data_IF_459211476151
#
_entry.id   IF_459211476151
#
_cell.length_a   1.000
_cell.length_b   1.000
_cell.length_c   1.000
_cell.angle_alpha   90.00
_cell.angle_beta   90.00
_cell.angle_gamma   90.00
#
_symmetry.space_group_name_H-M   'P 1'
#
loop_
_entity.id
_entity.type
_entity.pdbx_description
1 polymer ?
#
# COMPACT_ATOMS: atom_id res chain seq x y z
N UNK A 1 1.19 15.50 -8.08
CA UNK A 1 -0.01 16.39 -8.95
C UNK A 1 -0.13 15.40 -10.15
N UNK A 2 0.27 14.93 -10.84
CA UNK A 2 0.43 14.15 -12.14
C UNK A 2 -0.52 12.87 -12.05
N UNK A 3 0.19 12.15 -11.31
CA UNK A 3 -0.10 10.99 -10.46
C UNK A 3 -1.66 10.98 -10.25
N UNK A 4 -1.93 12.26 -9.60
CA UNK A 4 -3.31 12.05 -9.01
C UNK A 4 -4.18 12.69 -10.05
N UNK A 5 -4.03 13.29 -10.83
CA UNK A 5 -4.99 13.62 -12.61
C UNK A 5 -4.78 12.63 -13.10
N UNK A 6 -3.58 11.84 -13.58
CA UNK A 6 -3.50 10.72 -14.20
C UNK A 6 -4.90 9.28 -13.45
N UNK A 7 -4.42 9.20 -12.55
CA UNK A 7 -5.15 8.21 -11.83
C UNK A 7 -6.77 8.74 -11.26
N UNK A 8 -6.90 10.29 -11.67
CA UNK A 8 -8.61 10.73 -11.84
C UNK A 8 -8.58 10.11 -9.66
N UNK A 9 -7.72 10.70 -8.85
CA UNK A 9 -7.82 9.69 -7.48
C UNK A 9 -8.01 11.55 -6.82
N UNK A 10 -8.73 11.88 -5.36
CA UNK A 10 -8.53 12.73 -4.27
C UNK A 10 -8.59 11.78 -3.51
N UNK A 11 -7.11 12.20 -2.54
CA UNK A 11 -6.71 11.44 -1.47
C UNK A 11 -7.65 12.02 -0.02
N UNK A 12 -7.91 13.61 -0.57
CA UNK A 12 -9.23 13.76 0.75
C UNK A 12 -10.55 13.51 0.87
N UNK A 13 -11.01 12.58 -0.04
CA UNK A 13 -12.12 11.69 -0.23
C UNK A 13 -12.15 10.40 -0.96
N UNK A 14 -11.69 9.43 -0.03
CA UNK A 14 -11.66 8.15 0.05
C UNK A 14 -13.50 7.67 0.17
N UNK A 15 -13.76 6.71 -0.40
CA UNK A 15 -15.24 6.39 -1.02
C UNK A 15 -15.53 5.47 0.15
N UNK A 16 -14.18 4.44 0.48
CA UNK A 16 -14.08 3.68 1.62
C UNK A 16 -13.32 3.57 2.97
N UNK A 17 -13.75 2.58 3.75
CA UNK A 17 -12.61 2.56 4.93
C UNK A 17 -11.24 1.69 4.64
N UNK A 18 -10.91 1.69 3.41
CA UNK A 18 -10.02 0.99 2.65
C UNK A 18 -9.02 1.39 1.55
N UNK A 19 -8.26 2.94 2.13
CA UNK A 19 -7.90 3.77 0.96
C UNK A 19 -6.74 3.28 0.28
N UNK A 20 -6.07 2.13 0.76
CA UNK A 20 -4.45 1.36 -0.18
C UNK A 20 -5.50 0.48 -0.92
N UNK A 21 -7.04 -0.23 -1.11
CA UNK A 21 -7.99 -0.88 -2.04
C UNK A 21 -8.45 0.59 -3.13
N UNK A 22 -8.64 1.54 -2.83
CA UNK A 22 -9.18 2.17 -3.89
C UNK A 22 -7.79 2.95 -4.35
N UNK A 23 -6.33 2.72 -4.22
CA UNK A 23 -5.56 3.47 -4.73
C UNK A 23 -4.92 2.15 -5.79
N UNK A 24 -5.22 0.88 -5.51
CA UNK A 24 -4.55 -0.39 -5.88
C UNK A 24 -6.00 -0.29 -7.04
N UNK A 25 -7.13 -0.53 -6.95
CA UNK A 25 -8.34 -0.44 -7.98
C UNK A 25 -7.96 0.91 -9.33
N UNK A 26 -7.80 2.01 -8.50
CA UNK A 26 -7.12 3.63 -9.41
C UNK A 26 -6.03 2.85 -10.21
N UNK A 27 -4.78 2.26 -10.02
CA UNK A 27 -3.83 2.07 -10.28
C UNK A 27 -3.84 1.25 -11.90
N UNK A 28 -4.66 0.09 -11.18
CA UNK A 28 -5.53 -1.48 -12.05
C UNK A 28 -6.25 -0.50 -13.20
N UNK A 29 -7.13 0.26 -13.05
CA UNK A 29 -7.72 0.57 -14.03
C UNK A 29 -6.64 1.43 -15.01
N UNK A 30 -5.67 2.09 -14.73
CA UNK A 30 -5.26 2.96 -15.58
C UNK A 30 -3.77 1.56 -16.12
N UNK A 31 -4.19 0.44 -16.29
CA UNK A 31 -3.02 -0.38 -16.41
C UNK A 31 -1.70 -0.97 -16.05
N UNK A 32 -1.57 -0.70 -14.73
CA UNK A 32 -0.46 -0.87 -13.81
C UNK A 32 -1.45 -2.06 -13.24
N UNK A 33 -0.16 -3.07 -13.42
CA UNK A 33 -0.47 -4.22 -12.62
C UNK A 33 0.07 -4.14 -11.02
N UNK A 34 -1.00 -4.48 -10.08
CA UNK A 34 -0.66 -4.53 -8.61
C UNK A 34 -0.17 -5.56 -8.08
N UNK A 35 0.45 -5.93 -7.36
CA UNK A 35 0.51 -7.83 -6.45
C UNK A 35 0.47 -7.19 -5.59
N UNK A 36 0.13 -7.77 -4.17
CA UNK A 36 -0.12 -7.30 -3.08
C UNK A 36 -0.28 -8.92 -2.00
N UNK A 37 0.72 -9.48 -1.45
CA UNK A 37 1.47 -10.32 -0.88
C UNK A 37 2.57 -10.47 0.45
N UNK A 38 2.31 -11.19 0.94
CA UNK A 38 3.36 -11.47 1.89
C UNK A 38 3.79 -12.85 2.04
N UNK A 39 3.66 -13.26 0.93
CA UNK A 39 3.96 -14.59 0.27
C UNK A 39 4.57 -15.43 -1.34
N UNK A 40 6.11 -15.44 -0.76
CA UNK A 40 6.17 -16.14 -2.64
C UNK A 40 5.74 -17.90 -2.91
N UNK A 41 5.66 -18.30 -1.62
CA UNK A 41 5.23 -19.68 -1.67
C UNK A 41 4.31 -20.03 -0.32
N UNK A 42 3.19 -21.11 -0.50
CA UNK A 42 2.66 -21.37 0.60
C UNK A 42 3.92 -21.50 2.47
N UNK A 43 4.92 -21.96 2.32
CA UNK A 43 6.21 -21.52 3.09
C UNK A 43 7.16 -21.10 3.60
N UNK A 44 6.79 -20.42 2.69
CA UNK A 44 8.52 -18.73 2.35
C UNK A 44 7.74 -17.18 2.59
N UNK A 45 7.61 -16.93 3.80
CA UNK A 45 7.07 -15.57 4.06
C UNK A 45 7.90 -14.74 4.11
N UNK A 46 7.54 -12.98 3.31
CA UNK A 46 8.87 -12.69 3.01
C UNK A 46 8.64 -11.54 4.51
N UNK A 47 9.62 -11.01 4.74
CA UNK A 47 9.76 -10.36 5.83
C UNK A 47 10.05 -8.46 5.39
N UNK A 48 9.12 -8.08 5.98
CA UNK A 48 8.75 -6.29 5.81
C UNK A 48 9.85 -5.84 5.82
N UNK A 49 10.68 -6.00 6.87
CA UNK A 49 12.14 -5.39 7.05
C UNK A 49 13.00 -5.71 5.60
N UNK A 50 13.02 -6.77 5.05
CA UNK A 50 13.81 -7.11 3.67
C UNK A 50 13.15 -6.46 2.59
N UNK A 51 12.11 -6.92 2.17
CA UNK A 51 11.62 -6.64 1.45
C UNK A 51 10.04 -5.40 1.38
N UNK A 52 9.81 -4.43 1.18
CA UNK A 52 8.50 -3.32 1.31
C UNK A 52 8.02 -3.97 0.26
N UNK A 53 8.77 -3.65 -0.81
CA UNK A 53 8.18 -3.39 -2.34
C UNK A 53 8.93 -3.09 -3.38
N UNK A 54 8.46 -3.48 -4.84
CA UNK A 54 8.90 -3.13 -5.95
C UNK A 54 8.75 -2.74 -7.07
N UNK A 55 9.10 -1.71 -8.08
CA UNK A 55 8.44 -1.49 -9.24
C UNK A 55 9.01 -2.14 -10.26
N UNK A 56 8.38 -2.44 -11.41
CA UNK A 56 8.71 -2.95 -12.71
C UNK A 56 8.48 -1.94 -13.79
N UNK A 57 8.93 -0.74 -14.37
CA UNK A 57 8.81 0.26 -14.79
C UNK A 57 9.19 0.02 -16.68
N UNK A 58 7.75 -1.30 -17.18
CA UNK A 58 7.59 -1.63 -18.42
C UNK A 58 6.42 -1.00 -19.00
N UNK A 59 6.92 0.22 -20.23
CA UNK A 59 5.92 0.88 -20.88
C UNK A 59 4.65 -0.05 -21.30
N UNK A 60 4.75 -1.57 -21.25
CA UNK A 60 3.37 -2.15 -21.88
C UNK A 60 3.10 -2.99 -20.61
N UNK A 61 3.67 -3.45 -19.77
CA UNK A 61 3.59 -3.65 -18.58
C UNK A 61 3.47 -3.58 -16.95
N UNK A 62 3.58 -2.38 -16.75
CA UNK A 62 3.87 -1.61 -15.68
C UNK A 62 3.57 -2.63 -14.69
N UNK A 63 4.44 -3.06 -13.38
CA UNK A 63 4.03 -3.52 -12.30
C UNK A 63 4.68 -3.60 -11.11
N UNK A 64 3.78 -2.93 -9.76
CA UNK A 64 3.81 -3.00 -8.31
C UNK A 64 3.62 -4.25 -7.87
N UNK A 65 4.87 -4.40 -6.78
CA UNK A 65 4.68 -5.21 -6.16
C UNK A 65 4.58 -4.54 -4.60
N UNK A 66 3.75 -5.08 -3.33
CA UNK A 66 3.46 -4.42 -1.79
C UNK A 66 3.87 -6.07 -1.36
N UNK A 67 4.49 -6.01 -0.10
CA UNK A 67 4.59 -6.77 0.51
C UNK A 67 3.19 -6.53 1.58
N UNK A 68 2.67 -7.61 2.28
CA UNK A 68 1.41 -7.21 2.49
C UNK A 68 1.48 -8.12 4.29
N UNK A 69 2.72 -8.00 4.68
CA UNK A 69 3.51 -8.61 6.01
C UNK A 69 2.97 -7.04 7.09
N UNK A 70 3.11 -6.24 6.52
CA UNK A 70 3.07 -4.43 7.06
C UNK A 70 1.55 -4.36 7.28
N UNK A 71 1.24 -3.07 7.96
CA UNK A 71 0.12 -2.76 8.11
C UNK A 71 -0.14 -1.81 6.92
N UNK A 72 -1.57 -1.64 6.83
CA UNK A 72 -2.44 -0.53 5.87
C UNK A 72 -1.79 0.79 5.66
N UNK A 73 -1.48 1.15 6.62
CA UNK A 73 -0.76 2.45 6.15
C UNK A 73 0.44 2.50 5.53
N UNK A 74 1.89 1.98 6.12
CA UNK A 74 2.76 1.54 5.35
C UNK A 74 2.88 0.95 4.44
N UNK A 75 2.21 0.24 3.78
CA UNK A 75 1.22 0.08 2.52
C UNK A 75 1.19 0.11 2.14
N UNK A 76 0.39 1.08 2.07
CA UNK A 76 -0.27 2.60 1.01
C UNK A 76 0.55 3.47 0.51
N UNK A 77 1.81 3.63 1.78
CA UNK A 77 3.06 4.42 1.33
C UNK A 77 3.91 3.95 0.39
N UNK A 78 4.29 2.72 0.48
CA UNK A 78 5.23 2.16 -0.15
C UNK A 78 4.37 2.13 -1.84
N UNK A 79 2.93 1.19 -1.40
CA UNK A 79 2.17 1.48 -2.82
C UNK A 79 2.51 2.73 -3.81
N UNK A 80 2.07 4.18 -3.38
CA UNK A 80 2.25 5.38 -4.08
C UNK A 80 3.97 5.82 -4.32
N UNK A 81 4.64 5.16 -3.68
CA UNK A 81 6.21 5.19 -3.70
C UNK A 81 6.70 4.36 -4.95
N UNK A 82 5.76 2.94 -4.83
CA UNK A 82 6.21 2.33 -5.92
C UNK A 82 6.13 3.06 -7.69
N UNK A 83 4.36 3.53 -7.55
CA UNK A 83 3.97 4.53 -8.74
C UNK A 83 4.54 4.90 -9.11
N UNK A 84 5.54 6.16 -7.99
CA UNK A 84 6.90 7.08 -8.66
C UNK A 84 7.59 6.50 -9.30
N UNK A 85 8.16 5.84 -8.82
CA UNK A 85 9.31 4.73 -9.87
C UNK A 85 8.77 4.39 -11.51
N UNK A 86 7.06 3.80 -11.06
CA UNK A 86 6.68 4.15 -12.71
C UNK A 86 6.18 4.75 -13.32
N UNK A 87 5.85 6.62 -12.61
CA UNK A 87 6.01 7.66 -13.37
C UNK A 87 7.38 8.36 -14.03
N UNK A 88 8.62 7.96 -13.32
CA UNK A 88 9.59 8.57 -13.25
C UNK A 88 10.25 7.05 -14.50
N UNK A 89 9.52 6.20 -15.23
CA UNK A 89 9.94 5.16 -15.84
C UNK A 89 11.49 4.27 -15.21
N UNK A 90 11.60 4.38 -14.00
CA UNK A 90 12.85 4.00 -13.08
C UNK A 90 12.36 2.94 -12.70
N UNK A 91 12.94 1.46 -12.79
CA UNK A 91 12.43 0.60 -12.18
C UNK A 91 13.58 0.74 -10.36
N UNK A 92 12.72 0.07 -9.45
CA UNK A 92 13.44 0.25 -8.27
C UNK A 92 13.49 -1.16 -7.21
N UNK A 93 13.79 -1.39 -5.99
CA UNK A 93 13.36 -1.96 -4.98
C UNK A 93 13.76 -1.89 -3.75
N UNK A 94 12.45 -1.34 -2.82
CA UNK A 94 12.32 -0.73 -2.16
C UNK A 94 12.71 -1.51 -0.92
N UNK A 95 13.38 -1.35 0.12
CA UNK A 95 14.01 -1.72 1.11
C UNK A 95 13.08 -1.65 2.64
N UNK A 96 13.40 0.31 2.56
CA UNK A 96 13.43 1.33 3.31
C UNK A 96 12.43 2.03 3.26
N UNK A 97 11.28 2.04 3.56
CA UNK A 97 10.39 3.22 2.63
C UNK A 97 9.62 4.17 4.16
N UNK A 98 10.58 4.31 4.47
CA UNK A 98 10.35 5.43 5.76
C UNK A 98 11.12 6.85 5.34
N UNK A 99 9.98 8.22 5.59
CA UNK A 99 10.82 9.33 5.83
C UNK A 99 11.29 9.75 6.58
N UNK A 100 12.78 9.41 6.97
CA UNK A 100 13.72 9.64 7.67
C UNK A 100 14.59 10.64 7.79
N UNK A 101 14.39 11.13 8.43
CA UNK A 101 14.75 13.46 8.04
C UNK A 101 15.88 12.99 8.82
N UNK A 102 16.69 12.19 9.40
CA UNK A 102 18.29 12.19 9.73
C UNK A 102 19.04 11.51 8.99
N UNK A 103 19.02 10.93 7.98
CA UNK A 103 19.90 9.82 7.16
C UNK A 103 19.31 9.94 5.26
N UNK A 104 19.44 11.23 5.16
CA UNK A 104 18.80 11.92 3.60
C UNK A 104 20.50 11.34 3.05
N UNK A 105 21.74 11.58 3.39
CA UNK A 105 22.59 11.35 2.62
C UNK A 105 23.02 9.72 2.49
N UNK A 106 22.40 8.40 3.15
CA UNK A 106 22.19 7.52 2.72
C UNK A 106 21.35 6.81 1.64
N UNK A 107 20.36 7.53 1.16
CA UNK A 107 19.99 7.45 0.69
C UNK A 107 19.50 7.67 -1.22
N UNK A 108 19.72 7.14 -2.31
CA UNK A 108 19.48 7.11 -3.47
C UNK A 108 18.61 8.54 -3.91
N UNK A 109 18.89 9.35 -4.54
CA UNK A 109 18.38 10.43 -5.35
C UNK A 109 16.70 10.41 -5.84
N UNK A 110 16.45 9.21 -6.38
CA UNK A 110 15.80 8.56 -6.54
C UNK A 110 15.01 8.48 -5.75
N UNK A 111 14.89 7.75 -4.63
CA UNK A 111 14.39 7.03 -3.61
C UNK A 111 13.72 8.65 -2.88
N UNK A 112 14.57 9.62 -2.50
CA UNK A 112 14.33 10.58 -1.66
C UNK A 112 13.19 10.92 -2.87
N UNK A 113 13.05 11.18 -3.97
CA UNK A 113 12.41 12.00 -4.83
C UNK A 113 10.98 10.87 -4.53
N UNK A 114 10.94 10.07 -5.17
CA UNK A 114 9.94 9.06 -4.85
C UNK A 114 9.26 9.20 -3.11
N UNK A 115 10.14 8.80 -2.62
CA UNK A 115 9.31 9.21 -1.03
C UNK A 115 8.82 10.96 -0.79
N UNK A 116 9.58 11.62 -2.05
CA UNK A 116 8.94 13.12 -1.46
C UNK A 116 7.41 13.08 -2.32
N UNK A 117 7.38 12.52 -3.47
CA UNK A 117 6.34 11.80 -4.66
C UNK A 117 5.22 11.75 -3.53
N UNK A 118 5.49 10.33 -2.87
CA UNK A 118 4.34 9.59 -1.83
C UNK A 118 3.52 10.64 -1.19
N UNK A 119 4.64 11.44 -0.74
CA UNK A 119 4.11 12.04 0.26
C UNK A 119 3.11 12.93 0.25
N UNK A 120 3.76 13.82 -0.93
CA UNK A 120 2.79 14.72 -1.68
C UNK A 120 1.35 14.41 -2.22
N UNK A 121 1.50 13.57 -2.78
CA UNK A 121 0.39 12.30 -3.46
C UNK A 121 -0.86 11.89 -2.26
N UNK A 122 -0.79 11.69 -1.19
CA UNK A 122 -0.99 10.98 -0.15
C UNK A 122 -1.78 12.19 0.72
N UNK A 123 -0.56 13.19 0.77
CA UNK A 123 -0.81 14.25 1.97
C UNK A 123 -0.82 15.85 1.03
N UNK A 124 -0.78 16.13 0.37
CA UNK A 124 -1.14 17.03 -0.66
C UNK A 124 -1.33 18.66 0.59
N UNK A 125 -0.35 19.41 -0.12
CA UNK A 125 -0.20 20.57 1.21
C UNK A 125 -2.06 21.17 1.02
N UNK A 126 -2.57 21.34 0.25
CA UNK A 126 -4.06 22.04 0.23
C UNK A 126 -4.53 21.13 1.34
N UNK A 127 -4.68 20.03 1.19
CA UNK A 127 -5.61 19.21 2.62
C UNK A 127 -4.96 19.37 3.73
N UNK A 128 -3.14 19.49 3.69
CA UNK A 128 -3.39 20.03 5.20
C UNK A 128 -3.47 21.57 5.60
N UNK A 129 -3.22 22.22 5.27
CA UNK A 129 -3.61 23.33 5.06
C UNK A 129 -5.40 23.88 5.65
N UNK A 130 -5.79 22.86 5.23
CA UNK A 130 -7.65 22.70 5.44
C UNK A 130 -8.04 22.25 7.02
N UNK A 131 -6.65 21.08 7.65
CA UNK A 131 -6.65 21.20 9.00
C UNK A 131 -7.03 22.25 10.21
N UNK A 132 -8.03 22.50 11.14
CA UNK A 132 -7.78 23.39 12.36
C UNK A 132 -6.15 23.36 12.64
N UNK A 133 -5.50 24.47 13.38
CA UNK A 133 -4.27 24.20 13.90
C UNK A 133 -4.60 23.46 15.20
N UNK A 134 -5.81 22.90 15.77
CA UNK A 134 -6.34 22.44 16.77
C UNK A 134 -5.88 20.60 16.53
N UNK A 135 -5.83 20.30 15.31
CA UNK A 135 -5.53 19.17 14.35
C UNK A 135 -4.28 18.27 14.93
N UNK A 136 -3.20 19.31 15.10
CA UNK A 136 -1.96 18.73 15.11
C UNK A 136 -1.46 19.09 16.91
N UNK A 137 -2.09 19.14 17.81
CA UNK A 137 -2.05 19.08 19.22
C UNK A 137 -1.50 18.21 20.29
N UNK A 138 -2.17 16.51 19.47
CA UNK A 138 -2.12 15.39 20.56
C UNK A 138 -2.12 14.73 19.99
N UNK A 139 -1.58 13.38 20.15
CA UNK A 139 -0.80 12.10 19.58
C UNK A 139 -2.36 11.81 18.87
N UNK A 140 -3.52 12.01 19.84
CA UNK A 140 -5.04 11.14 19.21
C UNK A 140 -5.59 12.05 17.97
N UNK A 141 -5.54 13.28 18.33
CA UNK A 141 -5.42 14.22 16.76
C UNK A 141 -4.79 14.07 15.84
N UNK A 142 -3.94 13.32 16.41
CA UNK A 142 -2.54 13.03 14.73
C UNK A 142 -3.19 11.86 14.31
N UNK A 143 -3.45 10.79 15.17
CA UNK A 143 -4.31 9.77 14.72
C UNK A 143 -5.53 9.61 13.97
N UNK A 144 -6.21 10.34 14.34
CA UNK A 144 -7.64 10.75 13.65
C UNK A 144 -7.41 11.75 12.47
N UNK A 145 -6.24 12.08 12.02
CA UNK A 145 -6.24 12.78 10.86
C UNK A 145 -5.46 11.79 10.02
N UNK A 146 -4.37 11.07 10.39
CA UNK A 146 -3.58 10.14 10.03
C UNK A 146 -4.63 9.04 9.04
N UNK A 147 -5.66 8.41 10.27
CA UNK A 147 -6.29 7.66 9.99
C UNK A 147 -7.30 8.34 8.77
N UNK A 148 -7.53 9.54 8.83
CA UNK A 148 -8.40 9.86 7.84
C UNK A 148 -7.99 9.72 6.65
N UNK A 149 -6.61 10.09 6.13
CA UNK A 149 -6.05 10.07 4.88
C UNK A 149 -5.54 8.85 4.70
N UNK A 150 -5.23 7.73 5.56
CA UNK A 150 -4.72 6.13 5.18
C UNK A 150 -3.45 6.48 5.43
N UNK A 151 -3.43 6.98 6.54
CA UNK A 151 -1.06 7.18 6.69
C UNK A 151 -1.17 6.97 7.94
N UNK A 152 0.25 6.79 7.91
CA UNK A 152 1.10 6.53 9.82
C UNK A 152 0.97 7.77 10.06
N UNK A 153 0.64 7.72 11.45
CA UNK A 153 0.84 8.82 12.50
C UNK A 153 2.22 9.38 12.17
N UNK A 154 3.31 8.56 11.45
CA UNK A 154 4.84 9.24 11.95
C UNK A 154 4.65 10.01 10.85
N UNK A 155 4.23 9.53 9.38
CA UNK A 155 4.27 9.95 8.45
C UNK A 155 3.81 11.07 8.43
N UNK A 156 2.30 11.59 8.90
CA UNK A 156 1.73 12.19 9.63
C UNK A 156 2.65 13.85 9.65
N UNK A 157 2.83 13.08 10.98
CA UNK A 157 4.75 13.99 11.75
C UNK A 157 5.32 15.17 10.82
N UNK A 158 5.81 13.59 10.38
CA UNK A 158 6.99 14.12 9.54
C UNK A 158 6.68 15.12 7.83
N UNK A 159 5.25 15.10 7.61
CA UNK A 159 5.07 16.16 6.79
C UNK A 159 4.56 17.38 7.20
N UNK A 160 4.23 17.45 8.96
CA UNK A 160 3.69 18.65 9.03
C UNK A 160 4.88 19.48 9.49
N UNK A 161 5.57 18.88 9.86
CA UNK A 161 6.93 19.15 9.85
C UNK A 161 7.88 20.18 9.07
N UNK A 162 7.62 19.57 7.86
CA UNK A 162 8.47 19.92 6.86
C UNK A 162 7.36 20.97 5.65
N UNK A 163 5.78 20.85 6.25
CA UNK A 163 5.22 21.83 5.73
C UNK A 163 5.62 23.24 6.71
N UNK A 164 6.33 22.79 7.85
CA UNK A 164 6.50 24.16 8.66
C UNK A 164 4.86 24.33 9.76
N UNK A 165 4.10 23.30 9.86
CA UNK A 165 2.81 23.64 10.54
C UNK A 165 3.10 22.96 12.03
N UNK A 166 4.08 22.19 12.24
CA UNK A 166 4.53 21.64 13.32
C UNK A 166 6.09 22.59 13.79
N UNK A 167 6.57 22.93 14.84
CA UNK A 167 7.92 23.32 15.76
C UNK A 167 8.65 21.84 15.41
N UNK A 168 10.30 22.25 15.18
CA UNK A 168 11.02 20.80 15.72
C UNK A 168 10.51 20.51 17.01
N UNK A 169 10.69 21.23 17.83
CA UNK A 169 10.50 20.75 19.78
C UNK A 169 8.79 20.12 19.46
N UNK A 170 7.56 20.31 18.57
CA UNK A 170 6.61 19.64 18.92
C UNK A 170 6.61 18.55 18.22
N UNK A 171 6.63 18.64 17.11
CA UNK A 171 7.72 17.03 16.54
C UNK A 171 8.00 16.27 17.38
N UNK A 172 9.07 16.45 17.88
CA UNK A 172 9.21 15.77 19.26
C UNK A 172 9.18 15.31 20.37
N UNK A 173 8.42 16.07 20.83
CA UNK A 173 7.17 15.95 21.57
C UNK A 173 6.07 14.85 21.44
N UNK A 174 5.45 15.34 20.30
CA UNK A 174 4.54 14.94 19.63
C UNK A 174 4.92 13.21 18.78
N UNK A 175 6.24 12.81 18.66
CA UNK A 175 6.98 11.78 17.75
C UNK A 175 6.94 10.48 19.42
N UNK A 176 7.53 11.29 20.76
CA UNK A 176 7.77 10.20 21.23
C UNK A 176 6.25 9.68 22.13
N UNK A 177 4.81 10.69 22.12
CA UNK A 177 4.19 10.12 22.54
C UNK A 177 3.04 9.37 21.48
N UNK A 178 3.38 9.23 20.37
CA UNK A 178 2.97 8.37 18.98
C UNK A 178 3.57 7.30 18.90
N UNK A 179 4.83 6.95 19.29
CA UNK A 179 5.68 5.96 19.36
C UNK A 179 5.15 4.97 20.95
N UNK A 180 4.98 6.11 21.54
CA UNK A 180 4.33 4.99 22.70
C UNK A 180 2.80 4.34 22.79
N UNK A 181 1.42 5.38 22.15
CA UNK A 181 0.97 4.99 22.14
C UNK A 181 0.72 3.57 20.48
N UNK A 182 1.48 3.97 19.57
CA UNK A 182 1.45 2.81 18.50
C UNK A 182 2.12 1.50 19.45
N UNK A 183 3.34 1.70 20.25
CA UNK A 183 3.24 0.54 21.03
C UNK A 183 2.70 -0.40 21.82
N UNK A 184 1.42 0.76 21.96
CA UNK A 184 0.35 0.06 23.28
C UNK A 184 -0.96 -0.53 22.11
N UNK A 185 -0.87 0.08 20.83
CA UNK A 185 -1.80 -0.03 19.94
C UNK A 185 -1.34 -1.96 19.68
N UNK A 186 -0.32 -1.90 19.26
CA UNK A 186 0.39 -3.31 18.57
C UNK A 186 0.13 -4.42 19.50
N UNK A 187 0.43 -4.10 20.69
CA UNK A 187 0.33 -4.96 21.76
C UNK A 187 -1.40 -5.59 22.00
N UNK A 188 -2.02 -4.55 22.06
CA UNK A 188 -3.71 -4.68 22.19
C UNK A 188 -3.78 -5.67 20.74
N UNK A 189 -3.57 -5.13 19.42
CA UNK A 189 -3.65 -5.88 18.21
C UNK A 189 -3.20 -7.39 18.51
N UNK A 190 -1.70 -7.84 18.41
CA UNK A 190 -1.15 -9.05 19.28
C UNK A 190 -2.30 -9.84 19.58
N UNK A 191 -2.95 -9.49 20.72
CA UNK A 191 -4.11 -9.90 22.16
C UNK A 191 -4.79 -10.52 21.37
N UNK A 192 -5.33 -9.36 20.66
CA UNK A 192 -6.60 -10.08 19.58
C UNK A 192 -6.89 -10.34 18.76
N UNK A 193 -5.37 -10.93 17.91
CA UNK A 193 -5.09 -12.09 16.73
C UNK A 193 -5.08 -13.05 17.39
N UNK A 194 -4.43 -13.27 18.35
CA UNK A 194 -4.42 -14.73 19.25
C UNK A 194 -5.65 -15.05 19.77
N UNK A 195 -6.43 -14.48 20.35
CA UNK A 195 -7.76 -14.64 20.52
C UNK A 195 -8.67 -15.00 19.86
N UNK A 196 -8.84 -14.39 18.68
CA UNK A 196 -9.31 -14.65 17.73
C UNK A 196 -8.57 -16.09 16.80
N UNK A 197 -7.25 -16.41 16.60
CA UNK A 197 -7.00 -17.89 16.46
C UNK A 197 -7.15 -18.60 17.17
N UNK A 198 -8.13 -18.49 18.64
CA UNK A 198 -8.47 -19.60 18.94
C UNK A 198 -9.89 -19.72 19.02
N UNK A 199 -10.41 -18.65 18.24
CA UNK A 199 -12.06 -18.82 18.15
C UNK A 199 -12.50 -19.13 16.64
N UNK A 200 -11.37 -18.70 15.49
CA UNK A 200 -11.36 -19.47 14.49
C UNK A 200 -10.58 -20.68 13.97
N UNK A 201 -10.94 -22.05 14.62
CA UNK A 201 -10.85 -23.14 14.28
C UNK A 201 -11.55 -23.77 13.23
N UNK A 202 -12.45 -22.78 12.30
CA UNK A 202 -13.35 -22.83 11.49
C UNK A 202 -13.16 -21.80 10.46
N UNK A 203 -12.57 -22.01 9.04
CA UNK A 203 -12.65 -21.14 8.05
C UNK A 203 -11.24 -20.10 7.86
N UNK A 204 -9.95 -20.31 7.32
CA UNK A 204 -8.97 -18.99 6.68
C UNK A 204 -9.58 -18.69 6.22
N UNK A 205 -8.98 -17.39 5.23
CA UNK A 205 -9.37 -16.55 4.45
C UNK A 205 -9.46 -17.15 3.27
N UNK A 206 -11.00 -16.31 2.56
CA UNK A 206 -10.87 -17.37 0.79
C UNK A 206 -10.32 -17.04 0.17
N UNK A 207 -9.65 -17.83 -0.19
CA UNK A 207 -8.42 -18.72 -1.27
C UNK A 207 -8.57 -17.68 -2.12
N UNK A 208 -9.50 -17.58 -3.19
CA UNK A 208 -9.94 -16.80 -4.58
C UNK A 208 -9.11 -15.21 -4.06
N UNK A 209 -9.61 -14.88 -3.22
CA UNK A 209 -9.44 -13.61 -2.57
C UNK A 209 -8.42 -13.32 -2.36
N UNK A 210 -7.50 -13.91 -1.76
CA UNK A 210 -6.15 -14.16 -1.67
C UNK A 210 -5.05 -14.50 -2.80
N UNK A 211 -5.30 -15.12 -4.13
CA UNK A 211 -5.00 -15.46 -5.12
C UNK A 211 -5.27 -13.84 -6.27
N UNK A 212 -6.45 -13.13 -5.87
CA UNK A 212 -6.65 -11.85 -6.78
C UNK A 212 -5.79 -10.94 -6.46
N UNK A 213 -5.32 -10.67 -4.89
CA UNK A 213 -4.29 -10.24 -4.11
C UNK A 213 -3.20 -10.36 -4.55
N UNK A 214 -3.02 -11.47 -4.70
CA UNK A 214 -1.46 -12.10 -5.09
C UNK A 214 -1.09 -11.41 -6.50
N UNK A 215 -1.96 -11.96 -7.33
CA UNK A 215 -1.90 -11.85 -8.96
C UNK A 215 -2.24 -10.49 -9.33
N UNK A 216 -2.74 -9.72 -8.84
CA UNK A 216 -3.20 -8.56 -9.62
C UNK A 216 -4.80 -8.75 -10.25
N UNK A 217 -5.81 -7.99 -9.61
CA UNK A 217 -7.27 -8.05 -10.56
C UNK A 217 -6.86 -8.05 -11.88
N UNK A 218 -6.14 -6.99 -12.29
CA UNK A 218 -6.07 -6.62 -13.80
C UNK A 218 -5.09 -7.53 -14.33
N UNK A 219 -4.08 -8.53 -14.15
CA UNK A 219 -3.35 -9.50 -14.40
C UNK A 219 -4.12 -10.31 -14.41
N UNK A 220 -5.16 -11.35 -13.53
CA UNK A 220 -5.82 -12.29 -13.25
C UNK A 220 -6.80 -12.13 -14.74
N UNK A 221 -7.76 -10.85 -15.16
CA UNK A 221 -8.53 -10.74 -15.92
C UNK A 221 -7.92 -10.57 -17.40
N UNK A 222 -6.78 -10.20 -17.60
CA UNK A 222 -5.78 -10.15 -18.76
C UNK A 222 -5.48 -11.73 -19.03
N UNK A 223 -5.55 -12.17 -17.89
CA UNK A 223 -4.86 -14.19 -18.34
C UNK A 223 -6.32 -14.67 -18.57
N UNK A 224 -7.24 -14.55 -17.91
CA UNK A 224 -8.87 -15.26 -18.01
C UNK A 224 -9.38 -14.68 -19.61
N UNK A 225 -8.93 -13.69 -19.94
CA UNK A 225 -9.65 -13.01 -21.37
C UNK A 225 -8.97 -14.14 -22.60
N UNK A 226 -7.35 -13.77 -22.09
CA UNK A 226 -6.26 -14.22 -23.20
C UNK A 226 -6.65 -16.06 -23.51
N UNK A 227 -7.13 -16.70 -22.38
CA UNK A 227 -7.17 -17.89 -22.38
C UNK A 227 -8.93 -18.30 -22.83
N UNK A 228 -9.41 -17.71 -22.54
CA UNK A 228 -11.22 -17.59 -23.20
C UNK A 228 -10.79 -17.12 -24.78
N UNK A 229 -10.06 -16.21 -25.30
CA UNK A 229 -9.80 -15.92 -26.83
C UNK A 229 -9.26 -17.12 -27.24
N UNK A 230 -8.78 -18.27 -26.38
CA UNK A 230 -7.98 -18.95 -27.40
C UNK A 230 -6.17 -18.53 -27.48
N UNK A 231 -5.75 -17.48 -26.91
CA UNK A 231 -4.56 -17.25 -27.22
C UNK A 231 -3.68 -17.26 -26.24
N UNK A 232 -3.63 -18.19 -25.28
CA UNK A 232 -2.89 -19.10 -24.35
C UNK A 232 -3.85 -20.79 -24.00
N UNK A 233 -2.80 -21.18 -23.34
CA UNK A 233 -3.47 -22.66 -23.29
C UNK A 233 -3.78 -23.07 -22.14
N UNK A 234 -4.29 -23.88 -21.70
CA UNK A 234 -5.25 -24.14 -20.20
C UNK A 234 -3.82 -24.10 -19.69
N UNK A 235 -2.89 -24.68 -19.69
CA UNK A 235 -1.72 -25.77 -19.14
C UNK A 235 -0.62 -23.94 -18.67
N UNK A 236 -0.96 -23.42 -19.32
CA UNK A 236 -0.36 -21.54 -19.25
C UNK A 236 -1.01 -20.99 -18.01
N UNK A 237 -2.08 -20.75 -18.35
CA UNK A 237 -2.95 -19.99 -17.91
C UNK A 237 -3.09 -20.22 -16.57
N UNK A 238 -3.48 -21.97 -16.14
CA UNK A 238 -3.10 -22.31 -14.83
C UNK A 238 -1.89 -21.84 -13.90
N UNK A 239 -1.35 -22.41 -14.66
CA UNK A 239 0.64 -21.73 -14.21
C UNK A 239 0.77 -20.34 -13.60
N UNK A 240 0.07 -19.38 -14.62
CA UNK A 240 0.20 -17.85 -14.76
C UNK A 240 -0.98 -17.38 -13.67
N UNK A 241 -1.84 -18.14 -13.14
CA UNK A 241 -2.87 -17.55 -12.24
C UNK A 241 -2.37 -18.14 -10.84
N UNK A 242 -1.81 -19.64 -11.00
CA UNK A 242 -1.36 -20.41 -9.92
C UNK A 242 -3.50 -20.80 -9.21
N UNK A 243 -4.14 -21.70 -10.05
CA UNK A 243 -5.13 -21.94 -9.97
C UNK A 243 -5.57 -22.96 -11.36
N UNK A 244 -6.41 -23.80 -10.64
CA UNK A 244 -6.39 -25.42 -11.45
C UNK A 244 -7.37 -24.47 -12.43
N UNK A 245 -7.80 -25.10 -13.70
CA UNK A 245 -8.55 -24.38 -14.67
C UNK A 245 -10.19 -24.76 -14.61
N UNK A 246 -10.07 -25.70 -13.57
CA UNK A 246 -11.40 -26.40 -13.29
C UNK A 246 -12.15 -25.17 -12.21
N UNK A 247 -11.56 -24.23 -11.69
CA UNK A 247 -11.63 -23.31 -10.62
C UNK A 247 -12.02 -22.03 -10.81
N UNK A 248 -11.19 -21.99 -12.51
CA UNK A 248 -11.47 -20.47 -13.08
C UNK A 248 -13.04 -19.90 -12.70
N UNK A 249 -14.05 -20.84 -13.05
CA UNK A 249 -15.52 -19.95 -12.91
C UNK A 249 -15.48 -19.09 -11.56
N UNK A 250 -14.88 -20.23 -10.47
CA UNK A 250 -15.01 -20.15 -8.76
C UNK A 250 -13.92 -17.98 -8.73
N UNK A 251 -12.88 -18.66 -9.55
CA UNK A 251 -11.51 -17.16 -9.37
C UNK A 251 -12.53 -16.16 -10.08
N UNK A 252 -13.25 -16.35 -11.18
CA UNK A 252 -13.82 -14.97 -11.61
C UNK A 252 -15.33 -14.42 -11.11
N UNK A 253 -16.27 -15.66 -10.25
CA UNK A 253 -17.02 -14.77 -9.75
C UNK A 253 -16.48 -14.70 -8.19
N UNK A 254 -15.26 -13.94 -7.84
CA UNK A 254 -14.59 -13.18 -6.89
C UNK A 254 -14.00 -12.16 -7.65
N UNK A 255 -13.84 -11.96 -9.09
CA UNK A 255 -13.36 -11.04 -9.78
C UNK A 255 -14.01 -9.84 -9.70
N UNK A 256 -15.63 -9.95 -9.86
CA UNK A 256 -16.45 -9.18 -10.52
C UNK A 256 -17.34 -9.39 -9.03
N UNK A 257 -17.17 -9.50 -8.07
CA UNK A 257 -17.45 -8.36 -6.46
C UNK A 257 -16.71 -7.50 -5.71
#
# INVERSE_FOLDING_TARGET
>A
KDILETLKFNPASYKTDNPIKEWIDAAETNGIFVSRTSFIHSRLKLDSEELQGFAIADPHAPFVFVNSDDWNAPQLFTLVHELAHIWIAETGISNEVEPDIKHKDKFHPVELFCNEVAANALMPQEIFLSFDSTSFQTSKDIFKVAKQLGVSSFALLVRALNLNIISIPTYQKLKKQVDIDYAAYLKREAEKKNKQKEKDKQGGPNYFLLQLNRNSRLFTQTVLDAFRGGFIEPTLASNLLNVQVNKFPKLESQLFR
#
